data_IF_372925867259
#
_entry.id   IF_372925867259
#
_cell.length_a   1.000
_cell.length_b   1.000
_cell.length_c   1.000
_cell.angle_alpha   90.00
_cell.angle_beta   90.00
_cell.angle_gamma   90.00
#
_symmetry.space_group_name_H-M   'P 1'
#
loop_
_entity.id
_entity.type
_entity.pdbx_description
1 polymer ?
#
# COMPACT_ATOMS: atom_id res chain seq x y z
N UNK A 1 -0.21 -11.36 23.58
CA UNK A 1 -1.54 -11.29 23.01
C UNK A 1 -0.99 -10.19 22.07
N UNK A 2 -1.37 -10.27 20.65
CA UNK A 2 -0.97 -9.49 20.02
C UNK A 2 0.85 -9.25 19.57
N UNK A 3 1.41 -10.53 18.99
CA UNK A 3 2.13 -10.77 17.96
C UNK A 3 1.44 -9.88 16.23
N UNK A 4 1.98 -9.25 16.06
CA UNK A 4 2.02 -8.19 14.99
C UNK A 4 2.93 -9.23 14.06
N UNK A 5 2.63 -9.79 12.89
CA UNK A 5 3.56 -10.43 12.04
C UNK A 5 4.24 -9.00 11.13
N UNK A 6 5.16 -8.81 11.95
CA UNK A 6 5.89 -7.58 11.61
C UNK A 6 6.75 -7.85 10.48
N UNK A 7 6.25 -7.97 9.12
CA UNK A 7 7.36 -8.46 7.88
C UNK A 7 8.68 -7.50 8.09
N UNK A 8 9.93 -8.54 8.66
CA UNK A 8 11.10 -6.87 8.59
C UNK A 8 11.09 -6.25 7.56
N UNK A 9 11.90 -5.14 7.83
CA UNK A 9 12.01 -3.53 6.80
C UNK A 9 12.45 -3.84 5.42
N UNK A 10 11.49 -3.57 4.41
CA UNK A 10 11.84 -3.22 3.12
C UNK A 10 11.77 -3.80 2.05
N UNK A 11 10.66 -5.29 2.29
CA UNK A 11 11.07 -6.27 0.98
C UNK A 11 8.95 -6.71 1.43
N UNK A 12 8.77 -6.46 -0.29
CA UNK A 12 7.62 -7.27 -0.28
C UNK A 12 7.31 -8.85 0.60
N UNK A 13 6.38 -9.05 0.96
CA UNK A 13 6.15 -10.41 1.68
C UNK A 13 6.83 -11.61 0.99
N UNK A 14 7.36 -12.51 1.21
CA UNK A 14 8.09 -13.63 0.18
C UNK A 14 5.83 -14.49 0.24
N UNK A 15 5.32 -14.19 0.41
CA UNK A 15 3.83 -15.07 0.14
C UNK A 15 3.47 -14.38 -1.24
N UNK A 16 3.31 -12.84 -1.38
CA UNK A 16 2.92 -12.61 -1.98
C UNK A 16 3.99 -12.67 -3.71
N UNK A 17 4.94 -12.91 -3.53
CA UNK A 17 6.21 -13.53 -4.48
C UNK A 17 5.80 -14.66 -5.02
N UNK A 18 5.57 -15.59 -3.76
CA UNK A 18 4.78 -17.35 -4.10
C UNK A 18 4.10 -17.60 -4.58
N UNK A 19 2.94 -16.12 -4.73
CA UNK A 19 1.65 -16.77 -5.16
C UNK A 19 1.45 -17.42 -6.17
N UNK A 20 0.66 -18.13 -6.73
CA UNK A 20 0.74 -18.57 -7.84
C UNK A 20 -0.35 -17.94 -8.64
N UNK A 21 -0.03 -17.35 -9.52
CA UNK A 21 -1.38 -16.83 -10.48
C UNK A 21 -0.87 -16.46 -11.70
N UNK A 22 -1.77 -16.31 -12.93
CA UNK A 22 -1.26 -15.80 -14.29
C UNK A 22 -0.64 -14.58 -14.52
N UNK A 23 -0.67 -13.62 -13.51
CA UNK A 23 0.41 -12.43 -13.64
C UNK A 23 1.28 -12.56 -12.57
N UNK A 24 1.99 -13.75 -12.36
CA UNK A 24 2.86 -13.94 -10.87
C UNK A 24 4.59 -13.58 -11.34
N UNK A 25 4.49 -13.70 -12.71
CA UNK A 25 6.51 -13.21 -13.21
C UNK A 25 6.47 -11.48 -13.62
N UNK A 26 5.29 -11.26 -13.99
CA UNK A 26 5.02 -10.16 -14.19
C UNK A 26 5.25 -8.80 -12.59
N UNK A 27 4.42 -9.67 -11.36
CA UNK A 27 4.74 -8.50 -10.29
C UNK A 27 5.94 -9.06 -9.50
N UNK A 28 6.64 -10.05 -9.62
CA UNK A 28 7.83 -10.56 -8.92
C UNK A 28 8.86 -9.69 -9.94
N UNK A 29 8.47 -9.10 -10.90
CA UNK A 29 9.39 -8.19 -11.95
C UNK A 29 8.69 -6.83 -11.70
N UNK A 30 8.20 -6.17 -11.24
CA UNK A 30 7.36 -4.60 -10.79
C UNK A 30 7.86 -4.31 -9.80
N UNK A 31 8.51 -3.40 -10.14
CA UNK A 31 8.95 -2.18 -9.12
C UNK A 31 7.99 -2.16 -8.04
N UNK A 32 8.54 -1.82 -6.75
CA UNK A 32 8.53 -1.22 -5.72
C UNK A 32 7.96 0.60 -6.06
N UNK A 33 6.69 1.11 -5.85
CA UNK A 33 6.73 2.26 -5.67
C UNK A 33 6.30 3.16 -4.59
N UNK A 34 6.72 4.69 -4.36
CA UNK A 34 6.90 5.36 -2.76
C UNK A 34 4.93 5.24 -3.44
N UNK A 35 3.96 4.86 -2.56
CA UNK A 35 2.49 5.69 -2.11
C UNK A 35 2.25 6.90 -1.43
N UNK A 36 2.34 7.87 -2.13
CA UNK A 36 1.88 8.85 -1.84
C UNK A 36 0.58 9.48 -1.67
N UNK A 37 -0.31 9.32 -0.73
CA UNK A 37 -1.32 9.87 -0.17
C UNK A 37 -2.14 11.43 -0.13
N UNK A 38 -2.75 11.74 -0.62
CA UNK A 38 -3.68 13.01 -0.11
C UNK A 38 -4.48 12.66 1.25
N UNK A 39 -4.79 14.11 2.07
CA UNK A 39 -5.31 14.21 2.67
C UNK A 39 -6.15 15.23 2.33
N UNK A 40 -7.34 14.78 1.92
CA UNK A 40 -8.82 15.85 0.99
C UNK A 40 -9.07 16.60 2.39
N UNK A 41 -8.87 17.00 3.40
CA UNK A 41 -8.78 17.78 4.35
C UNK A 41 -8.12 19.14 4.55
N UNK A 42 -6.82 18.73 4.14
CA UNK A 42 -5.94 19.79 3.84
C UNK A 42 -5.81 20.71 2.59
N UNK A 43 -6.07 22.06 2.79
CA UNK A 43 -6.54 23.03 1.49
C UNK A 43 -5.11 23.14 0.62
N UNK A 44 -4.14 22.83 0.90
CA UNK A 44 -2.49 23.68 -0.04
C UNK A 44 -1.46 22.47 0.52
N UNK A 45 -1.30 22.17 -1.10
CA UNK A 45 0.04 21.51 -1.46
C UNK A 45 1.11 21.03 -0.75
N UNK A 46 1.37 20.75 0.66
CA UNK A 46 1.93 19.89 1.28
C UNK A 46 0.87 19.06 1.88
N UNK A 47 -0.19 18.43 1.78
CA UNK A 47 -1.07 17.03 1.85
C UNK A 47 -0.56 15.79 1.33
N UNK A 48 0.41 15.99 0.72
CA UNK A 48 1.38 15.05 0.20
C UNK A 48 1.89 14.12 1.56
N UNK A 49 1.58 12.80 1.67
CA UNK A 49 1.67 11.83 2.81
C UNK A 49 2.33 11.17 2.11
N UNK A 50 4.38 10.46 2.54
CA UNK A 50 4.71 9.37 2.13
C UNK A 50 3.88 8.56 3.27
N UNK A 51 2.93 7.45 2.81
CA UNK A 51 2.57 6.87 3.49
C UNK A 51 2.67 5.77 3.07
N UNK A 52 3.56 5.34 2.49
CA UNK A 52 4.37 3.81 2.20
C UNK A 52 4.68 3.42 0.78
N UNK A 53 4.89 2.09 0.73
CA UNK A 53 5.62 1.69 -0.50
C UNK A 53 4.27 0.66 -1.18
N UNK A 54 3.94 0.53 -2.61
CA UNK A 54 3.47 0.26 -3.23
C UNK A 54 3.69 -0.75 -4.74
N UNK A 55 3.83 -1.95 -4.30
CA UNK A 55 3.85 -2.67 -5.84
C UNK A 55 2.69 -3.39 -6.58
N UNK A 56 2.35 -3.33 -7.34
CA UNK A 56 0.89 -3.28 -8.33
C UNK A 56 1.04 -4.08 -10.01
N UNK A 57 0.69 -5.03 -10.04
CA UNK A 57 1.10 -5.75 -11.57
C UNK A 57 -0.56 -6.01 -12.18
N UNK A 58 -1.07 -5.16 -12.80
CA UNK A 58 -2.33 -5.61 -13.32
C UNK A 58 -3.55 -5.89 -12.32
N UNK A 59 -4.01 -6.75 -11.87
CA UNK A 59 -5.20 -6.97 -11.18
C UNK A 59 -4.99 -7.27 -9.27
N UNK A 60 -3.62 -7.44 -9.25
CA UNK A 60 -3.09 -7.60 -7.76
C UNK A 60 -2.01 -6.55 -7.58
N UNK A 61 -2.35 -5.88 -6.49
CA UNK A 61 -1.73 -4.54 -5.47
C UNK A 61 -1.25 -5.41 -4.31
N UNK A 62 -0.12 -4.87 -4.05
CA UNK A 62 0.04 -5.06 -2.29
C UNK A 62 0.82 -3.55 -1.83
N UNK A 63 0.40 -2.93 -0.82
CA UNK A 63 0.97 -1.93 -0.17
C UNK A 63 0.98 -1.87 1.04
N UNK A 64 2.56 -1.72 1.51
CA UNK A 64 2.53 -1.21 2.89
C UNK A 64 2.35 0.07 3.31
N UNK A 65 1.56 0.12 4.25
CA UNK A 65 1.45 1.82 4.41
C UNK A 65 2.15 1.55 5.93
N UNK A 66 3.30 2.98 6.18
CA UNK A 66 4.37 3.09 7.06
C UNK A 66 3.54 3.65 8.41
N UNK A 67 3.87 3.58 9.45
CA UNK A 67 3.25 3.72 10.97
C UNK A 67 1.83 3.42 11.13
N UNK A 68 1.55 2.33 10.04
CA UNK A 68 0.33 1.63 10.75
C UNK A 68 0.40 0.41 11.60
N UNK A 69 -0.64 0.69 12.46
CA UNK A 69 -0.61 -0.76 12.78
C UNK A 69 -1.28 -1.59 12.47
N UNK A 70 -2.06 -2.80 13.17
CA UNK A 70 -2.81 -3.87 13.05
C UNK A 70 -4.15 -3.57 12.50
N UNK A 71 -4.35 -2.17 12.49
CA UNK A 71 -5.91 -1.05 12.22
C UNK A 71 -5.21 -0.19 11.61
N UNK A 72 -4.71 0.12 10.06
CA UNK A 72 -4.00 1.10 9.25
C UNK A 72 -5.27 2.25 9.26
N UNK A 73 -6.64 1.74 8.92
CA UNK A 73 -7.84 3.14 9.67
C UNK A 73 -7.97 4.29 10.54
N UNK A 74 -7.24 3.33 11.90
CA UNK A 74 -7.53 3.86 12.75
C UNK A 74 -6.33 4.51 13.09
N UNK A 75 -5.19 4.31 12.79
CA UNK A 75 -3.35 4.91 12.81
C UNK A 75 -3.43 5.78 11.58
N UNK A 76 -4.13 5.97 10.25
CA UNK A 76 -4.13 6.84 9.33
C UNK A 76 -5.25 6.86 8.49
N UNK A 77 -6.10 7.52 9.46
CA UNK A 77 -7.11 7.58 8.59
C UNK A 77 -7.51 8.22 6.93
N UNK A 78 -6.01 9.59 6.97
CA UNK A 78 -6.32 9.98 5.74
C UNK A 78 -6.00 9.44 4.55
N UNK A 79 -4.46 8.31 5.12
CA UNK A 79 -4.26 7.13 4.21
C UNK A 79 -4.71 6.34 3.27
N UNK A 80 -5.66 5.94 4.71
CA UNK A 80 -6.55 4.70 4.44
C UNK A 80 -7.64 4.58 3.35
N UNK A 81 -8.46 6.16 3.82
CA UNK A 81 -9.56 6.86 2.51
C UNK A 81 -9.09 6.95 1.15
N UNK A 82 -7.46 7.70 1.26
CA UNK A 82 -7.16 7.63 0.16
C UNK A 82 -7.03 6.63 -1.04
N UNK A 83 -6.16 5.25 -0.29
CA UNK A 83 -6.25 3.45 -0.48
C UNK A 83 -7.81 3.35 -0.95
N UNK A 84 -8.92 3.54 0.05
CA UNK A 84 -9.81 2.80 -0.26
C UNK A 84 -10.64 3.65 -1.88
N UNK A 85 -10.52 5.20 -1.39
CA UNK A 85 -11.35 5.74 -2.64
C UNK A 85 -10.30 4.77 -4.29
N UNK A 86 -8.93 5.56 -4.16
CA UNK A 86 -8.58 5.04 -5.76
C UNK A 86 -8.48 2.93 -6.20
N UNK A 87 -8.81 2.74 -5.13
CA UNK A 87 -9.36 1.26 -5.03
C UNK A 87 -10.91 1.21 -5.77
N UNK A 88 -12.11 1.71 -4.93
CA UNK A 88 -13.09 1.84 -5.81
C UNK A 88 -13.01 2.45 -7.21
N UNK A 89 -12.12 3.56 -7.17
CA UNK A 89 -12.59 4.30 -8.61
C UNK A 89 -11.96 3.78 -9.72
N UNK A 90 -10.95 2.66 -9.66
CA UNK A 90 -10.05 2.11 -10.04
C UNK A 90 -9.05 2.69 -10.85
N UNK A 91 -8.08 3.68 -9.67
CA UNK A 91 -6.95 4.60 -9.91
C UNK A 91 -5.67 3.87 -9.71
N UNK A 92 -4.32 4.44 -10.10
CA UNK A 92 -3.18 4.17 -9.78
C UNK A 92 -2.93 4.60 -8.47
N UNK A 93 -1.82 3.68 -7.94
CA UNK A 93 -1.38 4.34 -6.32
C UNK A 93 -0.16 4.21 -6.62
#
# INVERSE_FOLDING_TARGET
MCDAFVVPGDKVPAWTLALDWRGKDGFNAATERAFIAHDPLLSDKGGDIDAGVVRSFDNFAFMRVYDAGHMVPMNQPAVSLDLINRFLANESF
#
